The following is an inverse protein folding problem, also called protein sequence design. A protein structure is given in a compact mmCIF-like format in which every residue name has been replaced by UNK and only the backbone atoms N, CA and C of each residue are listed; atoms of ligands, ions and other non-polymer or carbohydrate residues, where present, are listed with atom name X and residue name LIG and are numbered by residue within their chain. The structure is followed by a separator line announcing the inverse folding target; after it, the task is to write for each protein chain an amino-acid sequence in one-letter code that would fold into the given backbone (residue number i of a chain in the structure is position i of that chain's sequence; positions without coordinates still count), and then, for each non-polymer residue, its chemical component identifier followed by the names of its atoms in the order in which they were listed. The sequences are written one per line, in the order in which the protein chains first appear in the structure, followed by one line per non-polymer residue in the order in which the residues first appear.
data_IF_019542695818
#
_entry.id   IF_019542695818
#
_cell.length_a   1.000
_cell.length_b   1.000
_cell.length_c   1.000
_cell.angle_alpha   90.00
_cell.angle_beta   90.00
_cell.angle_gamma   90.00
#
_symmetry.space_group_name_H-M   'P 1'
#
loop_
_entity.id
_entity.type
_entity.pdbx_description
1 polymer ?
#
# COMPACT_ATOMS: atom_id res chain seq x y z
N UNK A 1 -29.66 18.07 2.19
CA UNK A 1 -29.22 16.23 1.92
C UNK A 1 -28.12 16.77 2.68
N UNK A 2 -27.25 15.92 3.24
CA UNK A 2 -26.23 15.11 3.59
C UNK A 2 -25.58 14.13 2.96
N UNK A 3 -24.48 14.00 2.73
CA UNK A 3 -23.95 12.36 2.47
C UNK A 3 -22.95 12.20 3.14
N UNK A 4 -22.62 11.34 3.50
CA UNK A 4 -21.76 10.84 4.50
C UNK A 4 -20.87 9.21 3.73
N UNK A 5 -20.24 8.99 2.56
CA UNK A 5 -19.96 7.97 2.26
C UNK A 5 -18.75 7.93 2.10
N UNK A 6 -17.86 8.55 2.84
CA UNK A 6 -16.76 8.66 3.28
C UNK A 6 -15.41 9.45 2.25
N UNK A 7 -14.23 9.21 1.95
CA UNK A 7 -13.58 9.88 1.38
C UNK A 7 -12.11 8.74 0.26
N UNK A 8 -12.13 9.79 -0.66
CA UNK A 8 -11.33 8.80 -1.84
C UNK A 8 -9.95 9.83 -1.37
N UNK A 9 -8.83 8.57 -2.02
CA UNK A 9 -7.75 8.89 -2.16
C UNK A 9 -7.65 10.01 -3.22
N UNK A 10 -6.62 10.82 -3.27
CA UNK A 10 -6.42 12.31 -4.52
C UNK A 10 -4.63 13.12 -3.49
N UNK A 11 -4.06 12.37 -4.79
CA UNK A 11 -2.91 13.02 -4.61
C UNK A 11 -2.63 13.92 -5.80
N UNK A 12 -2.61 15.13 -6.12
CA UNK A 12 -2.75 15.74 -6.87
C UNK A 12 -1.25 16.67 -7.74
N UNK A 13 -0.45 16.28 -6.43
CA UNK A 13 0.70 16.79 -6.39
C UNK A 13 2.15 15.93 -6.48
N UNK A 14 1.34 14.60 -7.02
CA UNK A 14 1.83 13.67 -7.38
C UNK A 14 2.26 12.91 -8.70
N UNK A 15 3.05 13.29 -9.76
CA UNK A 15 2.87 13.11 -11.21
C UNK A 15 3.84 11.91 -11.24
N UNK A 16 3.07 10.35 -11.13
CA UNK A 16 3.82 9.38 -11.44
C UNK A 16 3.72 8.79 -13.04
N UNK A 17 3.36 9.49 -14.12
CA UNK A 17 3.06 8.98 -15.79
C UNK A 17 2.36 7.80 -15.39
N UNK A 18 1.20 7.56 -14.47
CA UNK A 18 0.47 6.19 -14.75
C UNK A 18 1.03 5.60 -14.03
N UNK A 19 2.57 5.15 -13.87
CA UNK A 19 3.20 3.92 -12.33
C UNK A 19 2.40 3.97 -11.64
N UNK A 20 2.01 5.00 -10.75
CA UNK A 20 0.63 4.76 -9.70
C UNK A 20 -0.62 5.11 -9.93
N UNK A 21 -2.25 4.56 -9.69
CA UNK A 21 -3.39 4.97 -10.22
C UNK A 21 -3.80 4.73 -8.81
N UNK A 22 -4.77 5.61 -9.08
CA UNK A 22 -6.04 5.59 -8.02
C UNK A 22 -7.61 5.38 -8.83
N UNK A 23 -8.19 3.63 -8.34
CA UNK A 23 -8.52 2.73 -9.07
C UNK A 23 -9.76 2.30 -8.21
N UNK A 24 -11.07 3.01 -7.89
CA UNK A 24 -12.16 2.81 -7.07
C UNK A 24 -11.19 2.54 -5.84
N UNK A 25 -10.70 3.94 -5.20
CA UNK A 25 -9.94 4.05 -4.36
C UNK A 25 -9.11 3.12 -3.62
N UNK A 26 -8.25 1.89 -4.71
CA UNK A 26 -7.21 1.37 -4.28
C UNK A 26 -5.70 2.24 -4.87
N UNK A 27 -4.99 2.49 -3.91
CA UNK A 27 -3.89 3.37 -4.64
C UNK A 27 -2.95 1.95 -4.99
N UNK A 28 -2.32 1.85 -6.43
CA UNK A 28 -1.85 0.61 -6.81
C UNK A 28 -1.07 1.13 -8.45
N UNK A 29 -0.38 0.66 -8.71
CA UNK A 29 0.37 -1.21 -7.51
C UNK A 29 1.43 -0.69 -6.68
N UNK A 30 1.27 -1.12 -5.70
CA UNK A 30 1.99 -1.03 -4.18
C UNK A 30 2.43 -2.34 -3.63
N UNK A 31 3.28 -2.50 -3.31
CA UNK A 31 4.04 -3.90 -2.24
C UNK A 31 3.93 -3.50 -1.11
N UNK A 32 3.47 -4.36 -0.28
CA UNK A 32 3.01 -4.27 0.92
C UNK A 32 2.37 -2.81 1.31
N UNK A 33 1.57 -1.96 0.23
CA UNK A 33 1.43 -1.16 0.67
C UNK A 33 2.01 0.21 0.82
N UNK A 34 3.39 0.10 0.57
CA UNK A 34 4.19 1.23 0.66
C UNK A 34 4.71 1.61 -0.99
N UNK A 35 5.27 0.50 -1.37
CA UNK A 35 6.59 1.03 -2.49
C UNK A 35 5.48 0.57 -3.68
N UNK A 36 5.65 1.46 -4.86
CA UNK A 36 5.42 1.41 -5.98
C UNK A 36 6.44 0.43 -6.52
N UNK A 37 6.63 -0.35 -7.09
CA UNK A 37 7.96 -1.29 -7.59
C UNK A 37 8.99 -0.68 -8.43
N UNK A 38 7.93 -0.12 -9.71
CA UNK A 38 9.03 0.26 -10.45
C UNK A 38 10.00 1.87 -9.68
N UNK A 39 9.11 2.47 -9.05
CA UNK A 39 10.00 3.69 -7.99
C UNK A 39 10.71 3.75 -6.85
N UNK A 40 10.62 2.53 -6.44
CA UNK A 40 11.22 2.05 -4.96
C UNK A 40 12.83 1.90 -4.97
N UNK A 41 13.20 2.88 -3.89
CA UNK A 41 12.41 3.08 -2.50
C UNK A 41 12.27 4.53 -2.93
N UNK A 42 12.72 5.49 -3.71
CA UNK A 42 12.41 6.96 -4.13
C UNK A 42 10.93 7.49 -4.03
N UNK A 43 9.99 6.84 -4.33
CA UNK A 43 8.84 6.85 -3.81
C UNK A 43 8.16 5.85 -3.16
N UNK A 44 7.59 6.38 -2.09
CA UNK A 44 6.60 5.63 -0.95
C UNK A 44 5.44 6.45 -0.39
N UNK A 45 4.32 5.33 0.13
CA UNK A 45 3.28 5.74 0.50
C UNK A 45 3.22 5.04 2.05
N UNK A 46 3.25 6.26 2.76
CA UNK A 46 2.57 6.10 4.80
C UNK A 46 1.36 6.55 5.13
N UNK A 47 1.20 5.67 5.96
CA UNK A 47 -0.64 5.57 6.31
C UNK A 47 -1.62 5.71 5.40
N UNK A 48 -1.65 4.65 4.33
CA UNK A 48 -2.72 4.89 3.13
C UNK A 48 -3.73 3.32 4.33
N UNK A 49 -3.22 2.74 5.38
CA UNK A 49 -3.72 1.83 5.78
C UNK A 49 -5.08 2.70 6.89
N UNK A 50 -5.81 2.79 6.16
CA UNK A 50 -7.15 3.15 7.22
C UNK A 50 -8.05 2.51 8.16
N UNK A 51 -7.69 1.86 9.08
CA UNK A 51 -8.35 0.50 10.09
C UNK A 51 -8.01 1.00 10.57
N UNK A 52 -8.08 -0.18 11.74
CA UNK A 52 -8.03 -0.34 13.31
C UNK A 52 -6.82 0.35 14.35
N UNK A 53 -5.80 0.37 13.42
CA UNK A 53 -4.40 0.80 14.11
C UNK A 53 -3.53 1.57 13.25
N UNK A 54 -3.80 2.90 12.99
CA UNK A 54 -3.27 3.74 12.20
C UNK A 54 -1.92 4.09 13.03
N UNK A 55 -1.70 4.44 14.08
CA UNK A 55 -0.77 4.87 14.50
C UNK A 55 0.36 3.70 14.55
N UNK A 56 0.37 2.61 14.82
CA UNK A 56 1.25 1.18 15.15
C UNK A 56 1.62 1.22 13.15
N UNK A 57 0.50 1.03 12.58
CA UNK A 57 1.10 0.63 11.33
C UNK A 57 2.01 1.50 10.39
N UNK A 58 1.47 3.39 10.50
CA UNK A 58 2.16 4.06 10.67
C UNK A 58 4.22 4.05 10.59
N UNK A 59 4.00 3.66 12.19
CA UNK A 59 5.22 3.58 12.79
C UNK A 59 6.26 2.57 11.91
N UNK A 60 5.60 1.28 11.82
CA UNK A 60 6.38 0.14 10.79
C UNK A 60 6.15 0.32 9.61
N UNK A 61 5.44 1.12 8.87
CA UNK A 61 5.80 1.07 7.76
C UNK A 61 7.02 2.49 7.81
N UNK A 62 7.16 3.42 8.73
CA UNK A 62 7.95 4.52 8.87
C UNK A 62 9.61 3.56 9.09
N UNK A 63 9.44 2.61 10.41
CA UNK A 63 10.77 1.65 10.57
C UNK A 63 11.31 0.92 9.34
N UNK A 64 10.40 0.04 8.73
CA UNK A 64 10.81 -0.29 7.52
C UNK A 64 11.24 0.58 5.98
N UNK A 65 10.99 1.57 5.84
CA UNK A 65 11.41 2.68 5.17
C UNK A 65 12.59 3.56 5.41
N UNK A 66 13.02 3.51 6.59
CA UNK A 66 14.29 3.90 6.88
C UNK A 66 15.25 3.03 7.20
N UNK A 67 15.03 2.05 7.35
CA UNK A 67 15.77 0.58 7.03
C UNK A 67 16.16 0.10 6.04
N UNK A 68 15.29 0.61 4.87
CA UNK A 68 15.33 0.02 3.41
C UNK A 68 16.43 1.24 2.65
N UNK A 69 15.80 2.56 2.63
CA UNK A 69 16.60 3.51 2.59
C UNK A 69 18.40 3.73 3.05
N UNK A 70 17.94 2.93 4.36
CA UNK A 70 19.64 2.98 5.06
C UNK A 70 20.13 1.94 4.35
N UNK A 71 19.96 0.66 3.74
CA UNK A 71 20.55 -0.45 3.03
C UNK A 71 20.84 -1.19 3.92
N UNK A 72 19.59 -1.34 5.01
CA UNK A 72 19.52 -2.51 6.22
C UNK A 72 19.16 -3.61 5.56
N UNK A 73 17.82 -2.91 5.26
CA UNK A 73 17.12 -4.29 4.37
C UNK A 73 17.10 -4.03 2.80
N UNK A 74 16.84 -4.79 2.22
CA UNK A 74 17.14 -5.04 0.73
C UNK A 74 15.40 -5.25 0.28
N UNK A 75 14.72 -4.36 -0.58
CA UNK A 75 13.62 -4.84 -1.15
C UNK A 75 13.84 -6.14 -2.25
N UNK A 76 12.90 -6.75 -2.11
CA UNK A 76 12.95 -7.35 -3.34
C UNK A 76 12.99 -7.11 -5.10
N UNK A 77 13.03 -7.95 -6.02
CA UNK A 77 13.75 -7.12 -7.15
C UNK A 77 11.93 -6.60 -7.78
N UNK A 78 12.11 -5.62 -8.39
CA UNK A 78 10.50 -5.51 -9.23
C UNK A 78 9.46 -6.44 -9.62
N UNK A 79 10.23 -7.55 -10.04
CA UNK A 79 8.84 -8.73 -10.44
C UNK A 79 8.72 -9.42 -9.39
N UNK A 80 9.22 -9.31 -8.38
CA UNK A 80 8.96 -10.27 -7.33
C UNK A 80 7.92 -9.38 -6.71
N UNK A 81 8.25 -8.27 -6.33
CA UNK A 81 7.16 -7.20 -5.60
C UNK A 81 5.88 -7.00 -6.68
N UNK A 82 6.39 -6.65 -7.57
CA UNK A 82 4.83 -7.27 -8.34
C UNK A 82 4.04 -8.43 -7.99
N UNK A 83 4.60 -9.39 -8.72
CA UNK A 83 4.00 -10.53 -8.37
C UNK A 83 3.39 -11.45 -6.93
N UNK A 84 3.99 -10.31 -5.91
CA UNK A 84 2.95 -10.54 -4.60
C UNK A 84 2.29 -9.68 -4.69
N UNK A 85 1.93 -8.62 -5.04
CA UNK A 85 0.82 -7.66 -5.77
C UNK A 85 -0.44 -7.92 -6.32
N UNK A 86 0.16 -8.83 -7.42
CA UNK A 86 -1.02 -9.70 -8.13
C UNK A 86 -1.82 -10.81 -7.68
N UNK A 87 -0.51 -11.42 -6.98
CA UNK A 87 -1.07 -12.58 -5.77
C UNK A 87 -2.13 -11.82 -4.75
N UNK A 88 -2.15 -11.11 -4.08
CA UNK A 88 -2.99 -10.44 -3.32
C UNK A 88 -4.17 -9.87 -4.27
N UNK A 89 -4.07 -9.23 -5.36
CA UNK A 89 -5.43 -8.95 -6.06
C UNK A 89 -5.91 -10.03 -6.01
N UNK A 90 -5.45 -10.90 -6.82
CA UNK A 90 -5.83 -12.38 -7.32
C UNK A 90 -7.07 -12.93 -5.93
N UNK A 91 -5.80 -12.73 -4.87
CA UNK A 91 -6.93 -13.84 -3.54
C UNK A 91 -8.09 -12.57 -2.76
N UNK A 92 -7.83 -11.19 -3.54
CA UNK A 92 -9.02 -10.26 -2.83
C UNK A 92 -10.32 -11.01 -4.14
N UNK A 93 -9.96 -10.75 -5.30
CA UNK A 93 -11.09 -10.90 -6.04
C UNK A 93 -11.60 -12.89 -5.77
N UNK A 94 -11.04 -13.29 -5.42
CA UNK A 94 -11.19 -14.66 -5.09
C UNK A 94 -11.84 -14.94 -4.04
N UNK A 95 -12.41 -13.86 -2.69
CA UNK A 95 -12.54 -13.63 -2.12
C UNK A 95 -13.64 -12.94 -2.36
N UNK A 96 -13.96 -12.08 -2.63
CA UNK A 96 -14.83 -11.12 -2.84
C UNK A 96 -15.13 -9.59 -2.60
N UNK A 97 -13.62 -9.23 -2.42
CA UNK A 97 -13.01 -8.17 -1.47
C UNK A 97 -13.24 -6.93 -2.31
N UNK A 98 -14.00 -5.90 -2.30
CA UNK A 98 -13.76 -4.89 -3.34
C UNK A 98 -12.84 -3.84 -3.48
N UNK A 99 -12.03 -3.64 -4.63
CA UNK A 99 -10.81 -2.70 -4.56
C UNK A 99 -10.95 -1.85 -3.85
N UNK A 100 -11.70 -1.06 -3.19
CA UNK A 100 -11.84 0.16 -2.13
C UNK A 100 -11.82 -0.28 -0.70
N UNK A 101 -11.33 -1.48 -1.06
CA UNK A 101 -10.74 -2.20 0.66
C UNK A 101 -9.19 -2.86 0.56
N UNK A 102 -8.35 -2.59 -0.53
CA UNK A 102 -7.33 -3.12 -0.75
C UNK A 102 -6.54 -2.24 0.37
N UNK A 103 -6.56 -1.35 1.02
CA UNK A 103 -5.72 -1.01 2.44
C UNK A 103 -6.21 -1.50 3.73
N UNK A 104 -7.75 -1.82 3.91
CA UNK A 104 -8.02 -2.06 5.09
C UNK A 104 -7.76 -3.11 5.86
N UNK A 105 -6.14 -2.81 6.14
CA UNK A 105 -5.97 -3.78 6.82
C UNK A 105 -6.26 -4.60 8.23
N UNK A 106 -6.70 -5.27 8.76
CA UNK A 106 -6.33 -5.83 9.98
C UNK A 106 -4.83 -5.91 11.05
N UNK A 107 -4.76 -5.57 12.02
CA UNK A 107 -3.92 -5.76 13.01
C UNK A 107 -3.11 -6.98 12.64
N UNK A 108 -3.32 -8.18 12.24
CA UNK A 108 -2.59 -9.02 12.10
C UNK A 108 -1.55 -9.44 10.87
N UNK A 109 -2.65 -8.54 9.79
CA UNK A 109 -2.32 -8.00 8.67
C UNK A 109 -0.96 -6.98 8.46
N UNK A 110 -1.05 -6.47 9.69
CA UNK A 110 0.28 -5.09 9.51
C UNK A 110 1.19 -6.10 10.28
N UNK A 111 1.25 -6.91 11.10
CA UNK A 111 2.16 -7.57 11.37
C UNK A 111 2.86 -8.81 10.54
N UNK A 112 1.80 -9.18 10.25
CA UNK A 112 2.73 -10.41 8.90
C UNK A 112 3.33 -9.32 7.63
N UNK A 113 3.06 -7.76 7.41
CA UNK A 113 3.96 -7.55 6.21
C UNK A 113 5.02 -6.68 6.70
N UNK A 114 5.77 -6.26 8.22
CA UNK A 114 6.94 -6.06 8.15
C UNK A 114 7.53 -7.21 8.96
N UNK A 115 7.37 -8.84 9.09
CA UNK A 115 7.95 -9.47 9.82
C UNK A 115 8.76 -9.99 8.99
#
# INVERSE_FOLDING_TARGET
MVILFGYKYHFPFIETNGIVTIDDNRVGPLYKHVFPPRLAPWLSFIGLPKKDTPFMTTELQSKWLVHVLSGKVLLPIEKEMMSNIENYYHHMEETGVPKRFTHALTPNEVLHLFS
#
